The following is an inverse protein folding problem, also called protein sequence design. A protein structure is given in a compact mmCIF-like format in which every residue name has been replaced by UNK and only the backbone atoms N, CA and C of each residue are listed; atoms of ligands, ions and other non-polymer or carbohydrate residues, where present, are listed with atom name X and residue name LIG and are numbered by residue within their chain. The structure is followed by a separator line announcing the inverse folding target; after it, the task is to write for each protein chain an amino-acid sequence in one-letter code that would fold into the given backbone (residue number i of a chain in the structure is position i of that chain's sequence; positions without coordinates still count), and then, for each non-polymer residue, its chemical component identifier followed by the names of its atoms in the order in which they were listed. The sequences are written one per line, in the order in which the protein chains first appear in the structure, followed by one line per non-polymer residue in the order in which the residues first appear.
data_IF_457369492359
#
_entry.id   IF_457369492359
#
_cell.length_a   1.000
_cell.length_b   1.000
_cell.length_c   1.000
_cell.angle_alpha   90.00
_cell.angle_beta   90.00
_cell.angle_gamma   90.00
#
_symmetry.space_group_name_H-M   'P 1'
#
loop_
_entity.id
_entity.type
_entity.pdbx_description
1 polymer ?
#
# COMPACT_ATOMS: atom_id res chain seq x y z
N UNK A 1 -9.12 -13.01 9.21
CA UNK A 1 -10.01 -11.74 8.32
C UNK A 1 -8.76 -10.84 9.03
N UNK A 2 -9.31 -9.85 8.50
CA UNK A 2 -8.38 -8.27 8.34
C UNK A 2 -9.32 -7.96 9.31
N UNK A 3 -8.03 -6.85 10.11
CA UNK A 3 -8.82 -6.29 11.24
C UNK A 3 -9.74 -5.04 10.73
N UNK A 4 -9.03 -4.15 9.75
CA UNK A 4 -9.80 -3.44 8.88
C UNK A 4 -9.41 -3.65 7.84
N UNK A 5 -9.89 -3.16 6.87
CA UNK A 5 -9.72 -2.61 5.34
C UNK A 5 -10.95 -1.48 4.57
N UNK A 6 -10.14 -1.11 3.41
CA UNK A 6 -11.01 0.11 3.16
C UNK A 6 -10.60 -0.02 1.31
N UNK A 7 -11.65 0.27 0.65
CA UNK A 7 -11.17 0.35 -0.66
C UNK A 7 -10.73 1.92 -1.07
N UNK A 8 -9.94 1.73 -2.10
CA UNK A 8 -8.89 3.13 -2.55
C UNK A 8 -9.55 3.57 -3.25
N UNK A 9 -9.78 5.03 -3.63
CA UNK A 9 -10.81 5.99 -4.46
C UNK A 9 -9.32 6.87 -5.19
N UNK A 10 -8.69 7.07 -4.57
CA UNK A 10 -7.75 7.98 -5.17
C UNK A 10 -6.16 8.16 -4.23
N UNK A 11 -4.85 8.67 -5.30
CA UNK A 11 -3.28 8.20 -4.53
C UNK A 11 -2.62 9.13 -4.84
N UNK A 12 -1.92 9.57 -4.30
CA UNK A 12 -1.16 10.70 -4.34
C UNK A 12 0.38 10.25 -4.56
N UNK A 13 0.83 10.58 -5.13
CA UNK A 13 2.66 9.83 -4.98
C UNK A 13 3.58 11.04 -5.10
N UNK A 14 4.44 10.59 -3.98
CA UNK A 14 5.59 12.31 -3.90
C UNK A 14 6.45 11.48 -4.06
N UNK A 15 7.92 12.70 -4.69
CA UNK A 15 9.11 12.13 -4.72
C UNK A 15 10.10 13.68 -4.23
N UNK A 16 10.63 13.56 -2.97
CA UNK A 16 11.13 15.27 -2.65
C UNK A 16 12.93 14.70 -2.93
N UNK A 17 13.30 15.75 -4.08
CA UNK A 17 14.70 15.30 -4.37
C UNK A 17 15.17 16.29 -3.60
N UNK A 18 15.55 16.85 -2.24
CA UNK A 18 15.77 16.88 -1.08
C UNK A 18 15.82 16.47 0.32
N UNK A 19 15.03 15.41 0.47
CA UNK A 19 15.01 14.96 1.67
C UNK A 19 15.94 13.40 1.55
N UNK A 20 17.21 13.13 3.03
CA UNK A 20 17.84 12.27 3.32
C UNK A 20 16.91 11.03 3.36
N UNK A 21 15.97 11.16 4.05
CA UNK A 21 15.11 9.95 4.22
C UNK A 21 13.73 10.11 3.85
N UNK A 22 13.14 8.88 3.80
CA UNK A 22 11.46 9.19 2.94
C UNK A 22 11.24 9.71 1.54
N UNK A 23 12.45 9.86 1.22
CA UNK A 23 12.40 10.60 -0.04
C UNK A 23 11.23 10.19 -0.87
N UNK A 24 10.68 9.25 -0.92
CA UNK A 24 9.56 8.43 -1.44
C UNK A 24 8.25 7.95 -0.50
N UNK A 25 6.95 8.40 -0.89
CA UNK A 25 5.95 8.06 -0.45
C UNK A 25 4.33 8.38 -1.34
N UNK A 26 3.49 7.31 -0.97
CA UNK A 26 2.50 6.92 -1.84
C UNK A 26 1.24 7.24 -0.59
N UNK A 27 0.34 8.14 -1.31
CA UNK A 27 -0.77 8.55 -0.40
C UNK A 27 -1.98 7.59 -0.55
N UNK A 28 -2.96 6.87 -0.30
CA UNK A 28 -3.52 6.13 -0.31
C UNK A 28 -4.76 6.53 0.39
N UNK A 29 -6.16 7.78 0.07
CA UNK A 29 -7.16 8.01 0.34
C UNK A 29 -8.36 7.02 0.32
N UNK A 30 -9.32 6.18 1.39
CA UNK A 30 -10.43 5.53 1.09
C UNK A 30 -11.27 6.34 0.55
N UNK A 31 -12.58 5.21 0.58
CA UNK A 31 -14.01 6.59 -0.03
C UNK A 31 -14.39 6.39 1.30
N UNK A 32 -13.90 6.09 2.52
CA UNK A 32 -14.90 6.50 4.15
C UNK A 32 -14.15 7.76 4.70
N UNK A 33 -12.93 8.65 4.26
CA UNK A 33 -11.94 9.33 4.82
C UNK A 33 -11.13 8.32 5.26
N UNK A 34 -10.59 7.30 4.95
CA UNK A 34 -9.23 6.54 5.16
C UNK A 34 -8.13 7.04 5.04
N UNK A 35 -6.66 6.58 5.24
CA UNK A 35 -5.69 7.16 4.71
C UNK A 35 -4.49 6.37 4.69
N UNK A 36 -4.06 5.95 4.01
CA UNK A 36 -2.80 5.11 4.16
C UNK A 36 -1.65 5.74 3.31
N UNK A 37 -0.81 6.14 4.34
CA UNK A 37 0.81 6.42 4.08
C UNK A 37 1.52 5.10 3.60
N UNK A 38 2.11 4.95 2.38
CA UNK A 38 2.97 3.97 2.27
C UNK A 38 4.42 4.73 1.74
N UNK A 39 5.73 4.03 2.98
CA UNK A 39 6.88 4.55 2.66
C UNK A 39 7.78 3.88 2.75
N UNK A 40 8.37 4.02 1.80
CA UNK A 40 9.42 3.89 1.19
C UNK A 40 10.99 3.50 1.66
N UNK A 41 11.82 2.61 2.09
CA UNK A 41 13.07 2.23 2.34
C UNK A 41 13.77 2.09 1.40
N UNK A 42 14.63 2.55 0.76
CA UNK A 42 15.94 3.04 0.26
C UNK A 42 16.92 2.08 0.19
N UNK A 43 17.40 1.55 1.07
CA UNK A 43 18.18 0.12 1.48
C UNK A 43 17.25 -0.89 1.36
N UNK A 44 17.59 -2.06 -0.09
CA UNK A 44 16.61 -2.77 0.17
C UNK A 44 17.21 -4.32 1.44
N UNK A 45 18.19 -4.10 2.50
CA UNK A 45 18.04 -4.78 3.45
C UNK A 45 17.87 -4.04 4.55
N UNK A 46 17.05 -3.03 5.02
CA UNK A 46 16.49 -2.35 6.23
C UNK A 46 15.52 -3.35 6.52
N UNK A 47 15.52 -3.36 7.74
CA UNK A 47 14.19 -3.95 8.65
C UNK A 47 13.18 -3.08 8.64
N UNK A 48 12.08 -3.86 7.79
CA UNK A 48 10.73 -2.59 7.52
C UNK A 48 10.32 -2.81 9.02
N UNK A 49 10.14 -1.84 9.10
CA UNK A 49 8.84 -1.55 10.70
C UNK A 49 7.27 -2.14 10.19
N UNK A 50 6.88 -2.83 11.25
CA UNK A 50 5.55 -3.15 11.23
C UNK A 50 4.16 -1.96 10.80
N UNK A 51 3.37 -2.47 9.82
CA UNK A 51 2.58 -1.59 9.46
C UNK A 51 1.62 -1.20 10.74
N UNK A 52 0.94 -0.25 11.02
CA UNK A 52 0.44 0.86 12.10
C UNK A 52 -0.70 1.50 11.60
N UNK A 53 -1.73 1.41 12.63
CA UNK A 53 -2.91 2.54 12.51
C UNK A 53 -3.22 3.36 13.83
N UNK A 54 -3.87 4.50 13.60
CA UNK A 54 -3.95 5.20 14.62
C UNK A 54 -5.56 6.03 13.85
N UNK A 55 -6.57 5.93 14.50
CA UNK A 55 -8.01 6.40 13.85
C UNK A 55 -8.03 5.76 12.26
N UNK A 56 -8.07 6.63 11.59
CA UNK A 56 -8.49 6.36 10.33
C UNK A 56 -6.84 6.47 9.76
N UNK A 57 -5.35 6.80 10.42
CA UNK A 57 -4.94 6.74 9.47
C UNK A 57 -4.02 5.36 9.85
N UNK A 58 -3.37 5.21 8.76
CA UNK A 58 -2.92 3.69 8.30
C UNK A 58 -1.24 4.36 7.93
N UNK A 59 -0.54 3.00 8.46
CA UNK A 59 0.85 3.89 7.93
C UNK A 59 2.05 2.23 7.02
N UNK A 60 2.26 2.04 5.86
CA UNK A 60 3.04 0.86 5.56
C UNK A 60 4.46 0.96 5.11
N UNK A 61 4.87 -0.23 5.05
CA UNK A 61 6.45 -0.02 5.20
C UNK A 61 6.49 -1.05 4.13
N UNK A 62 7.52 -0.47 2.76
CA UNK A 62 7.80 -1.10 2.09
C UNK A 62 9.10 -1.23 1.23
N UNK A 63 10.03 -2.06 0.22
CA UNK A 63 11.36 -1.31 -0.04
C UNK A 63 11.41 -0.82 -1.34
N UNK A 64 12.22 0.38 -1.80
CA UNK A 64 11.89 1.46 -2.79
C UNK A 64 11.68 0.58 -4.26
N UNK A 65 12.80 -0.72 -4.31
CA UNK A 65 11.85 -1.90 -5.46
C UNK A 65 10.88 -1.99 -5.62
N UNK A 66 9.78 -2.14 -4.81
CA UNK A 66 8.53 -2.43 -4.61
C UNK A 66 7.76 -1.51 -5.30
N UNK A 67 8.32 -0.06 -5.34
CA UNK A 67 7.30 0.88 -5.67
C UNK A 67 6.83 0.90 -7.40
N UNK A 68 7.49 0.39 -8.18
CA UNK A 68 7.15 0.13 -9.36
C UNK A 68 6.32 -0.29 -9.44
N UNK A 69 5.68 -1.83 -9.09
CA UNK A 69 4.70 -2.79 -9.02
C UNK A 69 3.80 -2.14 -8.38
N UNK A 70 4.11 -1.35 -7.20
CA UNK A 70 2.66 -0.98 -6.59
C UNK A 70 1.93 0.02 -6.82
N UNK A 71 2.67 0.93 -7.64
CA UNK A 71 2.38 2.37 -9.48
C UNK A 71 1.30 1.44 -10.27
N UNK A 72 2.34 0.16 -10.82
CA UNK A 72 1.83 -0.43 -11.83
C UNK A 72 -0.10 -0.82 -11.67
N UNK A 73 0.45 -1.59 -10.63
CA UNK A 73 -1.12 -2.08 -9.89
C UNK A 73 -2.49 -0.95 -9.30
N UNK A 74 -1.32 -0.46 -9.09
CA UNK A 74 -2.79 1.25 -8.83
C UNK A 74 -2.96 2.17 -9.93
N UNK A 75 -2.28 1.93 -11.24
CA UNK A 75 -3.28 2.20 -12.35
C UNK A 75 -3.37 1.47 -13.48
N UNK A 76 -3.71 -0.06 -13.39
CA UNK A 76 -3.90 -0.61 -14.13
C UNK A 76 -4.94 -1.37 -13.22
N UNK A 77 -4.99 -2.08 -12.42
CA UNK A 77 -6.19 -2.50 -11.84
C UNK A 77 -7.47 -1.39 -10.74
N UNK A 78 -8.55 -2.36 -10.60
CA UNK A 78 -9.15 -1.70 -10.00
C UNK A 78 -10.71 -3.24 -9.75
N UNK A 79 -10.89 -2.86 -8.59
CA UNK A 79 -10.55 -2.12 -7.71
C UNK A 79 -9.61 -2.57 -6.75
N UNK A 80 -9.02 -1.20 -6.12
CA UNK A 80 -7.46 -1.67 -5.11
C UNK A 80 -8.28 -1.44 -3.55
N UNK A 81 -7.66 -2.21 -2.90
CA UNK A 81 -8.19 -2.49 -1.20
C UNK A 81 -6.95 -2.19 -0.70
N UNK A 82 -6.78 -1.78 0.56
CA UNK A 82 -5.93 -1.99 1.88
C UNK A 82 -6.38 -2.52 3.08
N UNK A 83 -5.76 -3.73 3.59
CA UNK A 83 -5.97 -4.33 4.41
C UNK A 83 -5.01 -4.22 5.53
N UNK A 84 -5.53 -4.12 6.70
CA UNK A 84 -4.81 -3.80 8.02
C UNK A 84 -4.73 -4.91 8.47
N UNK A 85 -4.02 -5.99 8.98
CA UNK A 85 -3.70 -6.82 9.75
C UNK A 85 -2.79 -6.89 10.67
N UNK A 86 -2.96 -6.38 12.33
CA UNK A 86 -1.63 -6.87 13.04
C UNK A 86 -1.99 -7.83 14.05
N UNK A 87 -2.63 -8.67 13.98
CA UNK A 87 -3.37 -10.10 14.29
C UNK A 87 -2.13 -10.99 15.33
N UNK A 88 -1.79 -11.06 16.61
CA UNK A 88 -1.16 -12.30 17.07
C UNK A 88 0.00 -12.07 16.30
N UNK A 89 0.82 -10.95 16.26
CA UNK A 89 2.13 -10.91 15.70
C UNK A 89 2.59 -11.56 14.56
N UNK A 90 1.27 -11.54 13.46
CA UNK A 90 1.67 -11.87 11.84
C UNK A 90 1.09 -10.76 11.67
N UNK A 91 2.29 -9.23 10.98
CA UNK A 91 1.56 -8.63 10.38
C UNK A 91 1.31 -9.37 9.05
N UNK A 92 0.39 -8.92 8.37
CA UNK A 92 -0.48 -9.05 7.13
C UNK A 92 -1.07 -8.44 6.26
N UNK A 93 -0.81 -6.84 7.06
CA UNK A 93 -0.66 -5.65 6.24
C UNK A 93 -0.83 -5.79 4.92
N UNK A 94 -1.27 -5.54 3.90
CA UNK A 94 -1.47 -5.46 2.32
C UNK A 94 -2.06 -4.53 1.55
N UNK A 95 -1.70 -4.18 0.02
CA UNK A 95 -2.35 -3.74 -0.52
C UNK A 95 -2.98 -4.46 -1.61
N UNK A 96 -3.97 -4.80 -2.11
CA UNK A 96 -4.20 -5.88 -2.72
C UNK A 96 -5.42 -5.47 -4.35
N UNK A 97 -5.87 -6.43 -4.79
CA UNK A 97 -6.54 -6.48 -5.85
C UNK A 97 -8.46 -6.63 -5.09
N UNK A 98 -9.25 -6.51 -5.89
CA UNK A 98 -10.52 -7.54 -5.56
C UNK A 98 -10.12 -9.14 -6.22
N UNK A 99 -10.75 -10.22 -6.05
CA UNK A 99 -11.34 -11.47 -6.15
C UNK A 99 -10.99 -11.08 -7.83
N UNK A 100 -10.55 -11.42 -8.97
CA UNK A 100 -10.85 -11.60 -9.97
C UNK A 100 -11.06 -13.07 -11.00
N UNK A 101 -12.29 -13.55 -11.52
CA UNK A 101 -12.18 -14.40 -12.15
C UNK A 101 -10.94 -14.92 -12.83
N UNK A 102 -10.78 -16.34 -12.46
CA UNK A 102 -9.28 -16.70 -13.74
C UNK A 102 -9.42 -17.02 -15.20
N UNK A 103 -8.69 -16.37 -15.78
CA UNK A 103 -8.70 -16.67 -16.96
C UNK A 103 -9.73 -15.24 -17.87
N UNK A 104 -9.79 -14.24 -17.61
CA UNK A 104 -10.12 -12.92 -18.13
C UNK A 104 -10.40 -11.89 -19.05
N UNK A 105 -8.90 -12.28 -19.39
CA UNK A 105 -7.91 -11.52 -20.16
C UNK A 105 -6.55 -11.43 -19.96
N UNK A 106 -5.89 -12.52 -20.06
CA UNK A 106 -4.43 -12.43 -20.82
C UNK A 106 -5.07 -13.75 -21.94
N UNK A 107 -5.29 -13.01 -23.19
CA UNK A 107 -5.72 -13.25 -24.48
C UNK A 107 -3.90 -12.16 -24.90
N UNK A 108 -3.08 -13.72 -25.86
CA UNK A 108 -2.07 -13.00 -25.95
C UNK A 108 -1.50 -11.90 -26.75
#
# INVERSE_FOLDING_TARGET
MAQSSFQVKTYSYYNWSSRSLGKTNLILNGVGGETCSVWFREDPNAVLPAATVSGSYYSFYYHHDQLQHLIDMLRNESPIYVYFNNDNGFNNSRISTANEPVGEGEMS
#
